data_IF_643685278586
#
_entry.id   IF_643685278586
#
_cell.length_a   1.000
_cell.length_b   1.000
_cell.length_c   1.000
_cell.angle_alpha   90.00
_cell.angle_beta   90.00
_cell.angle_gamma   90.00
#
_symmetry.space_group_name_H-M   'P 1'
#
loop_
_entity.id
_entity.type
_entity.pdbx_description
1 polymer ?
#
# COMPACT_ATOMS: atom_id res chain seq x y z
N UNK A 1 -1.51 -6.23 12.03
CA UNK A 1 -2.44 -5.22 12.04
C UNK A 1 -3.59 -5.01 11.36
N UNK A 2 -4.99 -3.88 11.78
CA UNK A 2 -6.27 -4.42 11.18
C UNK A 2 -6.49 -4.07 9.87
N UNK A 3 -5.52 -3.23 8.58
CA UNK A 3 -5.70 -2.61 7.89
C UNK A 3 -4.51 -3.56 6.73
N UNK A 4 -3.87 -3.68 7.07
CA UNK A 4 -2.83 -4.51 6.22
C UNK A 4 -3.44 -5.33 4.88
N UNK A 5 -4.41 -6.36 5.43
CA UNK A 5 -5.23 -6.94 4.09
C UNK A 5 -5.70 -5.97 3.24
N UNK A 6 -6.04 -5.16 3.77
CA UNK A 6 -6.85 -3.75 3.01
C UNK A 6 -5.52 -3.00 1.84
N UNK A 7 -4.27 -2.62 2.51
CA UNK A 7 -3.23 -2.22 1.94
C UNK A 7 -2.73 -3.46 0.98
N UNK A 8 -1.98 -4.85 1.19
CA UNK A 8 -2.62 -5.69 -0.12
C UNK A 8 -3.34 -5.65 -0.78
N UNK A 9 -4.78 -5.67 -0.43
CA UNK A 9 -5.61 -5.76 -1.70
C UNK A 9 -5.67 -4.83 -2.50
N UNK A 10 -5.54 -3.85 -2.17
CA UNK A 10 -5.24 -2.49 -3.05
C UNK A 10 -4.25 -3.02 -3.78
N UNK A 11 -3.03 -2.62 -3.57
CA UNK A 11 -1.57 -2.77 -4.24
C UNK A 11 -1.99 -3.97 -5.17
N UNK A 12 -2.19 -5.67 -5.16
CA UNK A 12 -2.08 -6.49 -5.61
C UNK A 12 -3.72 -7.31 -6.47
N UNK A 13 -4.60 -6.35 -6.30
CA UNK A 13 -5.69 -6.58 -6.89
C UNK A 13 -6.78 -5.53 -6.73
N UNK A 14 -7.98 -5.28 -6.50
CA UNK A 14 -8.82 -4.34 -6.85
C UNK A 14 -9.77 -3.56 -5.36
N UNK A 15 -8.83 -3.90 -4.22
CA UNK A 15 -9.37 -3.95 -3.28
C UNK A 15 -9.56 -2.14 -2.67
N UNK A 16 -9.85 -1.65 -1.58
CA UNK A 16 -10.11 -0.63 -1.19
C UNK A 16 -9.68 -0.15 0.19
N UNK A 17 -9.02 0.77 0.61
CA UNK A 17 -8.26 1.16 1.64
C UNK A 17 -9.58 2.34 2.01
N UNK A 18 -9.85 2.62 3.44
CA UNK A 18 -10.55 3.61 4.02
C UNK A 18 -9.73 4.80 4.16
N UNK A 19 -10.52 5.44 4.52
CA UNK A 19 -9.85 6.90 5.35
C UNK A 19 -9.06 6.71 6.55
N UNK A 20 -9.59 5.69 7.36
CA UNK A 20 -8.75 5.26 8.76
C UNK A 20 -7.78 4.33 8.51
N UNK A 21 -7.62 3.44 7.75
CA UNK A 21 -6.74 2.74 7.01
C UNK A 21 -5.91 3.50 6.58
N UNK A 22 -5.94 4.58 6.04
CA UNK A 22 -5.39 5.72 5.11
C UNK A 22 -4.12 6.13 6.57
N UNK A 23 -5.18 6.28 7.92
CA UNK A 23 -4.05 7.03 8.72
C UNK A 23 -3.24 6.01 9.25
N UNK A 24 -3.85 4.85 9.51
CA UNK A 24 -2.86 3.72 10.43
C UNK A 24 -1.58 3.40 9.60
N UNK A 25 -1.56 3.79 7.80
CA UNK A 25 -0.87 3.35 6.77
C UNK A 25 0.30 4.60 7.22
N UNK A 26 -0.29 5.74 7.30
CA UNK A 26 0.88 7.21 7.27
C UNK A 26 1.28 7.22 8.69
N UNK A 27 0.57 6.80 9.72
CA UNK A 27 1.60 6.34 10.90
C UNK A 27 2.43 5.63 11.32
N UNK A 28 2.38 4.40 10.59
CA UNK A 28 3.15 3.33 10.47
C UNK A 28 4.40 3.37 9.84
N UNK A 29 4.14 4.11 8.76
CA UNK A 29 4.93 5.15 8.31
C UNK A 29 5.10 4.44 6.54
N UNK A 30 6.22 5.59 5.46
CA UNK A 30 6.37 4.58 4.21
C UNK A 30 7.64 4.27 3.96
N UNK A 31 8.92 3.52 5.61
CA UNK A 31 9.56 2.76 5.20
C UNK A 31 8.78 1.66 5.42
N UNK A 32 7.73 1.24 6.51
CA UNK A 32 7.58 -0.20 6.83
C UNK A 32 5.82 -0.30 5.74
N UNK A 33 6.28 0.11 5.02
CA UNK A 33 4.92 0.11 3.98
C UNK A 33 5.16 -0.22 2.63
N UNK A 34 6.46 0.14 1.86
CA UNK A 34 7.65 -0.06 1.07
C UNK A 34 8.52 -1.46 1.29
N UNK A 35 8.21 -1.58 2.40
CA UNK A 35 9.08 -3.12 2.95
C UNK A 35 7.95 -3.91 2.64
N UNK A 36 7.64 -3.70 3.16
CA UNK A 36 6.10 -4.89 2.79
C UNK A 36 6.08 -4.85 1.65
N UNK A 37 5.33 -3.93 0.93
CA UNK A 37 5.12 -4.14 -0.73
C UNK A 37 6.32 -5.14 -1.72
N UNK A 38 7.54 -4.43 -1.30
CA UNK A 38 8.90 -5.11 -1.97
C UNK A 38 8.96 -6.77 -1.63
N UNK A 39 8.89 -6.91 -0.01
CA UNK A 39 8.75 -8.31 0.09
C UNK A 39 7.54 -9.24 -0.77
N UNK A 40 6.55 -8.97 -0.72
CA UNK A 40 5.39 -9.69 -1.35
C UNK A 40 5.85 -9.42 -3.08
N UNK A 41 5.70 -8.54 -3.40
CA UNK A 41 6.21 -8.58 -5.01
C UNK A 41 7.53 -9.17 -5.52
N UNK A 42 8.16 -9.57 -4.64
CA UNK A 42 9.62 -10.48 -4.69
C UNK A 42 9.15 -11.77 -4.86
N UNK A 43 8.16 -11.95 -5.24
CA UNK A 43 7.54 -13.39 -4.83
C UNK A 43 7.36 -14.08 -6.16
N UNK A 44 7.96 -14.99 -6.81
CA UNK A 44 8.02 -15.61 -8.13
C UNK A 44 7.02 -15.46 -9.17
N UNK A 45 5.44 -15.77 -8.46
CA UNK A 45 4.54 -15.32 -8.77
C UNK A 45 4.21 -13.57 -9.20
N UNK A 46 4.54 -12.92 -8.76
CA UNK A 46 4.18 -11.86 -9.28
C UNK A 46 5.18 -10.73 -9.23
N UNK A 47 6.46 -11.36 -9.31
CA UNK A 47 7.77 -10.12 -9.98
C UNK A 47 7.75 -10.13 -11.16
N UNK A 48 7.18 -10.75 -12.02
CA UNK A 48 6.83 -10.33 -13.48
C UNK A 48 6.44 -8.99 -13.86
N UNK A 49 5.53 -8.49 -12.51
CA UNK A 49 4.75 -7.94 -13.13
C UNK A 49 5.16 -6.31 -11.49
N UNK A 50 6.64 -6.34 -11.33
CA UNK A 50 6.86 -5.59 -10.42
C UNK A 50 6.45 -4.23 -10.56
N UNK A 51 6.51 -4.04 -11.56
CA UNK A 51 7.15 -2.37 -12.35
C UNK A 51 5.32 -1.83 -11.72
N UNK A 52 4.09 -2.83 -11.97
CA UNK A 52 2.74 -2.46 -12.14
C UNK A 52 2.58 -2.23 -10.50
N UNK A 53 3.31 -3.01 -9.72
CA UNK A 53 2.72 -3.32 -8.30
C UNK A 53 3.65 -2.18 -7.28
N UNK A 54 4.97 -1.84 -7.84
CA UNK A 54 5.54 -0.60 -7.20
C UNK A 54 4.96 0.59 -7.29
N UNK A 55 4.61 1.18 -8.66
CA UNK A 55 3.41 2.05 -8.94
C UNK A 55 2.18 2.24 -8.51
N UNK A 56 2.08 0.85 -8.13
CA UNK A 56 0.35 1.00 -7.14
C UNK A 56 0.35 1.32 -6.03
N UNK A 57 1.67 1.11 -5.61
CA UNK A 57 2.43 1.57 -4.20
C UNK A 57 2.32 2.96 -3.70
N UNK A 58 2.83 3.73 -4.81
CA UNK A 58 3.40 4.98 -4.45
C UNK A 58 2.09 5.48 -4.72
N UNK A 59 1.10 5.12 -6.00
CA UNK A 59 -0.26 5.83 -5.85
C UNK A 59 -0.85 5.56 -4.34
N UNK A 60 -0.82 4.46 -3.79
CA UNK A 60 -1.86 4.56 -2.51
C UNK A 60 -1.12 5.54 -1.68
N UNK A 61 0.27 5.36 -1.29
CA UNK A 61 1.27 6.26 -0.14
C UNK A 61 0.75 8.00 -0.56
N UNK A 62 0.73 7.80 -1.64
CA UNK A 62 0.43 9.57 -2.17
C UNK A 62 -1.06 9.53 -1.68
N UNK A 63 -1.82 9.15 -2.00
CA UNK A 63 -3.20 8.95 -1.77
C UNK A 63 -3.94 9.28 -0.16
N UNK A 64 -3.04 7.97 0.60
CA UNK A 64 -2.95 8.22 2.08
C UNK A 64 -2.76 9.45 2.93
N UNK A 65 -1.55 9.95 2.13
CA UNK A 65 -0.70 11.05 3.13
C UNK A 65 -1.91 11.80 2.33
N UNK A 66 -2.06 12.22 1.18
CA UNK A 66 -3.19 13.46 0.46
C UNK A 66 -4.69 13.50 1.64
N UNK A 67 -5.42 12.76 1.68
CA UNK A 67 -6.58 12.33 2.15
C UNK A 67 -6.38 12.43 4.07
N UNK A 68 -5.39 12.04 4.72
CA UNK A 68 -5.12 11.92 6.09
C UNK A 68 -4.45 13.68 6.15
N UNK A 69 -4.33 14.58 5.48
CA UNK A 69 -3.82 16.06 5.76
C UNK A 69 -5.33 16.86 6.01
N UNK A 70 -6.44 16.25 5.00
CA UNK A 70 -7.62 16.89 4.69
C UNK A 70 -8.35 16.72 6.06
N UNK A 71 -8.39 16.84 7.12
CA UNK A 71 -8.41 16.53 8.18
C UNK A 71 -8.02 16.83 9.46
#
# INVERSE_FOLDING_TARGET
PKCALNIIGQVFGNGVVSIPCCQELVKEGNECHDTLIKYIVDRPTLIANETKYLQKRDELWAHCVSVSKAI
#
